data_IF_689883935292
#
_entry.id   IF_689883935292
#
_cell.length_a   1.000
_cell.length_b   1.000
_cell.length_c   1.000
_cell.angle_alpha   90.00
_cell.angle_beta   90.00
_cell.angle_gamma   90.00
#
_symmetry.space_group_name_H-M   'P 1'
#
loop_
_entity.id
_entity.type
_entity.pdbx_description
1 polymer ?
#
# COMPACT_ATOMS: atom_id res chain seq x y z
N UNK A 1 -11.66 8.08 -4.53
CA UNK A 1 -10.29 8.61 -4.56
C UNK A 1 -11.08 10.16 -5.15
N UNK A 2 -11.47 10.40 -5.98
CA UNK A 2 -12.00 11.51 -6.77
C UNK A 2 -12.65 12.30 -6.02
N UNK A 3 -13.82 11.63 -5.42
CA UNK A 3 -14.80 12.78 -4.25
C UNK A 3 -14.11 12.87 -3.19
N UNK A 4 -13.25 12.25 -2.48
CA UNK A 4 -12.34 13.00 -1.35
C UNK A 4 -11.86 14.05 -1.87
N UNK A 5 -11.00 13.87 -2.85
CA UNK A 5 -10.48 15.26 -3.47
C UNK A 5 -10.94 16.31 -3.39
N UNK A 6 -12.42 16.44 -3.93
CA UNK A 6 -13.29 17.81 -4.03
C UNK A 6 -13.43 18.18 -2.40
N UNK A 7 -14.05 16.93 -1.56
CA UNK A 7 -14.48 17.49 -0.41
C UNK A 7 -13.16 17.87 0.47
N UNK A 8 -12.06 17.02 0.70
CA UNK A 8 -11.09 17.13 1.43
C UNK A 8 -9.85 18.06 1.61
N UNK A 9 -9.45 18.24 -0.22
CA UNK A 9 -8.43 18.75 -0.77
C UNK A 9 -8.37 20.45 -1.68
N UNK A 10 -9.86 20.08 -2.23
CA UNK A 10 -9.87 21.42 -3.33
C UNK A 10 -9.88 22.56 -1.93
N UNK A 11 -9.15 23.49 -3.22
CA UNK A 11 -8.99 24.81 -2.41
C UNK A 11 -8.28 24.84 -1.17
N UNK A 12 -7.79 24.08 -0.60
CA UNK A 12 -6.29 23.88 0.31
C UNK A 12 -5.40 24.35 -0.27
N UNK A 13 -4.31 24.59 0.69
CA UNK A 13 -2.90 24.91 0.16
C UNK A 13 -2.09 23.55 0.33
N UNK A 14 -2.46 23.11 1.13
CA UNK A 14 -1.99 21.45 1.31
C UNK A 14 -2.78 20.80 1.90
N UNK A 15 -3.14 19.16 1.89
CA UNK A 15 -4.05 18.59 2.32
C UNK A 15 -3.50 16.64 2.36
N UNK A 16 -3.83 16.04 3.23
CA UNK A 16 -3.29 14.88 2.96
C UNK A 16 -4.94 13.77 3.02
N UNK A 17 -4.79 13.12 2.53
CA UNK A 17 -5.64 11.79 1.78
C UNK A 17 -5.13 10.40 2.93
N UNK A 18 -5.49 9.77 3.67
CA UNK A 18 -5.41 8.74 3.96
C UNK A 18 -6.28 7.67 4.25
N UNK A 19 -6.08 6.01 3.35
CA UNK A 19 -6.85 5.25 3.89
C UNK A 19 -6.41 4.10 3.40
N UNK A 20 -7.16 2.86 3.43
CA UNK A 20 -6.55 1.30 3.54
C UNK A 20 -7.44 0.69 2.10
N UNK A 21 -6.74 0.04 1.18
CA UNK A 21 -6.94 -0.65 0.11
C UNK A 21 -6.78 -1.95 0.62
N UNK A 22 -7.41 -3.28 0.53
CA UNK A 22 -7.18 -4.48 0.44
C UNK A 22 -7.47 -5.13 -1.07
N UNK A 23 -6.68 -5.52 -1.57
CA UNK A 23 -5.98 -6.20 -3.18
C UNK A 23 -7.17 -7.05 -2.83
N UNK A 24 -7.93 -7.02 -3.81
CA UNK A 24 -9.21 -9.04 -3.91
C UNK A 24 -8.21 -9.51 -5.83
N UNK A 25 -8.31 -10.82 -5.91
CA UNK A 25 -8.08 -11.61 -6.83
C UNK A 25 -7.78 -10.85 -8.10
N UNK A 26 -6.24 -11.17 -8.65
CA UNK A 26 -6.54 -10.57 -9.76
C UNK A 26 -4.99 -9.36 -10.09
N UNK A 27 -5.10 -8.86 -8.60
CA UNK A 27 -4.07 -7.90 -9.03
C UNK A 27 -2.27 -8.33 -9.30
N UNK A 28 -2.16 -7.75 -9.99
CA UNK A 28 -0.29 -7.80 -10.99
C UNK A 28 0.75 -7.62 -9.59
N UNK A 29 0.31 -7.32 -8.61
CA UNK A 29 1.19 -6.68 -7.48
C UNK A 29 0.84 -7.84 -6.06
N UNK A 30 1.41 -9.11 -6.26
CA UNK A 30 0.91 -10.49 -5.25
C UNK A 30 1.66 -10.06 -3.90
N UNK A 31 2.82 -9.32 -4.06
CA UNK A 31 3.36 -8.68 -2.68
C UNK A 31 2.38 -7.70 -2.24
N UNK A 32 1.36 -7.11 -2.41
CA UNK A 32 0.75 -6.21 -1.96
C UNK A 32 -0.87 -6.74 -1.88
N UNK A 33 -1.52 -7.12 -0.26
CA UNK A 33 -2.73 -7.23 -0.13
C UNK A 33 -3.36 -6.20 0.97
N UNK A 34 -3.03 -5.90 2.16
CA UNK A 34 -3.67 -4.45 2.79
C UNK A 34 -3.02 -3.57 2.95
N UNK A 35 -2.71 -2.48 1.40
CA UNK A 35 -1.92 -1.56 1.70
C UNK A 35 -2.62 -0.51 2.24
N UNK A 36 -2.00 0.43 3.23
CA UNK A 36 -2.24 1.75 3.32
C UNK A 36 -1.76 2.62 2.28
N UNK A 37 -2.60 3.44 2.25
CA UNK A 37 -1.88 4.50 1.76
C UNK A 37 -1.87 5.90 2.11
N UNK A 38 -0.89 6.57 2.12
CA UNK A 38 -1.30 8.13 2.17
C UNK A 38 -0.84 9.86 0.76
N UNK A 39 -1.76 10.11 0.36
CA UNK A 39 -1.39 10.68 -0.14
C UNK A 39 -1.42 12.37 0.17
N UNK A 40 -0.31 12.94 -0.34
CA UNK A 40 -0.12 14.24 0.05
C UNK A 40 -0.35 15.21 -0.90
N UNK A 41 -1.08 16.09 -1.35
CA UNK A 41 -1.56 17.44 -1.91
C UNK A 41 -1.21 18.30 -1.67
N UNK A 42 -0.20 19.36 -2.61
CA UNK A 42 0.51 20.39 -2.16
C UNK A 42 -0.43 21.80 -3.66
N UNK A 43 -0.95 22.83 -3.47
CA UNK A 43 -1.17 23.40 -4.40
C UNK A 43 -0.15 24.02 -4.84
N UNK A 44 -0.33 24.11 -6.38
CA UNK A 44 0.46 24.64 -7.33
C UNK A 44 -0.22 26.70 -7.49
N UNK A 45 0.99 27.22 -7.94
CA UNK A 45 0.91 28.87 -7.93
C UNK A 45 -0.41 28.62 -9.06
N UNK A 46 -0.34 27.72 -10.34
CA UNK A 46 -0.90 27.99 -11.68
C UNK A 46 -2.75 27.48 -10.68
N UNK A 47 -2.72 26.70 -9.63
CA UNK A 47 -4.13 26.56 -9.24
C UNK A 47 -4.34 24.94 -9.25
N UNK A 48 -2.99 24.41 -10.10
CA UNK A 48 -3.25 22.92 -10.05
C UNK A 48 -2.58 22.31 -8.42
N UNK A 49 -2.31 21.22 -8.80
CA UNK A 49 -1.99 19.98 -7.36
C UNK A 49 -1.03 19.20 -7.94
N UNK A 50 0.35 19.26 -6.82
CA UNK A 50 1.46 18.44 -6.76
C UNK A 50 1.31 16.91 -5.67
N UNK A 51 1.01 15.98 -6.64
CA UNK A 51 0.70 14.79 -5.65
C UNK A 51 1.83 13.44 -5.09
N UNK A 52 2.14 13.64 -3.78
CA UNK A 52 2.79 12.76 -3.38
C UNK A 52 2.49 11.48 -2.49
N UNK A 53 2.58 10.11 -3.03
CA UNK A 53 1.55 9.14 -3.34
C UNK A 53 2.78 8.44 -2.13
N UNK A 54 2.63 7.57 -0.86
CA UNK A 54 2.81 7.03 -0.37
C UNK A 54 2.02 5.65 -0.14
N UNK A 55 2.51 4.42 -0.37
CA UNK A 55 1.83 3.40 -0.05
C UNK A 55 2.68 2.22 0.92
N UNK A 56 2.46 2.08 1.73
CA UNK A 56 3.07 1.05 2.75
C UNK A 56 1.89 -0.53 2.80
N UNK A 57 2.64 -1.50 3.03
CA UNK A 57 2.45 -2.88 3.27
C UNK A 57 3.68 -3.57 4.18
N UNK A 58 2.46 -5.01 4.23
CA UNK A 58 3.42 -5.80 5.91
C UNK A 58 3.13 -6.90 4.20
N UNK A 59 4.46 -7.85 4.16
CA UNK A 59 4.75 -8.95 3.26
C UNK A 59 4.51 -10.27 4.76
N UNK A 60 4.09 -10.73 5.37
CA UNK A 60 4.09 -11.90 6.44
C UNK A 60 4.07 -13.23 6.54
N UNK A 61 3.89 -13.47 4.87
CA UNK A 61 3.96 -15.09 4.15
C UNK A 61 2.53 -15.97 4.89
N UNK A 62 1.45 -14.78 5.02
CA UNK A 62 0.86 -15.85 5.66
C UNK A 62 -0.69 -16.30 4.85
N UNK A 63 -0.89 -17.35 4.66
CA UNK A 63 -1.39 -17.66 3.61
C UNK A 63 -2.58 -17.49 3.66
N UNK A 64 -3.54 -17.04 4.57
CA UNK A 64 -5.10 -16.74 4.73
C UNK A 64 -5.14 -15.15 3.86
N UNK A 65 -3.84 -14.33 3.58
CA UNK A 65 -3.96 -13.00 2.95
C UNK A 65 -3.48 -13.30 1.85
N UNK A 66 -2.93 -14.04 1.07
CA UNK A 66 -2.60 -14.05 -0.10
C UNK A 66 -3.17 -14.86 -0.86
N UNK A 67 -3.50 -15.10 -2.38
CA UNK A 67 -3.74 -16.24 -3.23
C UNK A 67 -2.72 -16.37 -3.76
N UNK A 68 -2.45 -18.10 -3.77
CA UNK A 68 -1.46 -18.63 -3.91
C UNK A 68 -1.02 -18.48 -5.18
N UNK A 69 0.56 -18.46 -5.36
CA UNK A 69 0.84 -19.01 -6.21
C UNK A 69 1.41 -20.19 -6.19
N UNK A 70 1.53 -20.95 -7.21
CA UNK A 70 2.33 -22.61 -7.18
C UNK A 70 3.54 -22.54 -6.29
N UNK A 71 4.24 -21.75 -5.46
CA UNK A 71 5.28 -21.83 -5.04
C UNK A 71 4.31 -21.82 -3.16
N UNK A 72 3.53 -22.47 -2.89
CA UNK A 72 3.17 -22.76 -1.45
C UNK A 72 4.34 -23.38 -1.08
N UNK A 73 4.81 -24.33 -1.10
CA UNK A 73 6.51 -24.45 -0.82
C UNK A 73 7.56 -23.34 0.29
N UNK A 74 7.65 -22.28 -0.48
CA UNK A 74 8.11 -21.06 -0.54
C UNK A 74 7.45 -20.28 0.75
N UNK A 75 6.12 -19.95 0.57
CA UNK A 75 5.64 -18.94 1.59
C UNK A 75 4.81 -20.11 3.22
N UNK A 76 4.91 -21.42 2.56
CA UNK A 76 4.98 -22.15 4.16
C UNK A 76 6.67 -22.36 5.00
N UNK A 77 7.26 -22.56 4.20
CA UNK A 77 8.80 -22.52 4.68
C UNK A 77 8.97 -21.13 5.41
N UNK A 78 8.42 -19.92 4.68
CA UNK A 78 9.30 -18.58 5.20
C UNK A 78 8.05 -18.43 6.36
N UNK A 79 6.93 -18.63 6.31
CA UNK A 79 6.24 -18.39 7.24
C UNK A 79 6.62 -19.40 9.15
N UNK A 80 6.90 -20.71 8.66
CA UNK A 80 7.52 -21.32 9.48
C UNK A 80 8.56 -20.90 10.03
N UNK A 81 9.77 -20.12 9.27
CA UNK A 81 10.83 -19.29 9.81
C UNK A 81 10.34 -17.89 10.36
N UNK A 82 9.59 -17.57 10.15
CA UNK A 82 9.24 -16.73 11.31
C UNK A 82 8.59 -16.88 12.55
N UNK A 83 7.52 -17.71 12.34
CA UNK A 83 7.04 -18.58 13.63
C UNK A 83 8.33 -19.09 14.75
N UNK A 84 9.67 -19.39 13.81
CA UNK A 84 10.34 -19.49 14.73
C UNK A 84 11.71 -18.41 15.02
N UNK A 85 11.30 -17.41 14.66
CA UNK A 85 11.92 -16.11 15.04
C UNK A 85 13.04 -15.75 14.02
N UNK A 86 13.46 -16.54 12.84
CA UNK A 86 14.51 -16.73 12.35
C UNK A 86 14.82 -15.95 10.98
N UNK A 87 13.39 -15.15 10.76
CA UNK A 87 13.23 -14.65 9.73
C UNK A 87 11.81 -12.93 10.27
N UNK A 88 11.95 -11.81 9.36
CA UNK A 88 10.80 -11.00 10.16
C UNK A 88 9.76 -10.86 8.78
N UNK A 89 8.83 -10.55 9.06
CA UNK A 89 8.18 -9.42 7.88
C UNK A 89 8.63 -8.60 7.03
N UNK A 90 8.30 -8.60 5.82
CA UNK A 90 8.82 -7.33 5.29
C UNK A 90 7.94 -6.12 4.87
N UNK A 91 8.69 -5.32 5.35
CA UNK A 91 7.79 -3.79 5.53
C UNK A 91 7.74 -3.52 3.57
N UNK A 92 7.18 -3.45 2.88
CA UNK A 92 6.64 -2.60 1.96
C UNK A 92 6.39 -1.51 1.77
N UNK A 93 7.67 -0.27 1.05
CA UNK A 93 7.00 1.44 1.50
C UNK A 93 7.14 1.56 -0.40
N UNK A 94 6.43 2.03 -1.17
CA UNK A 94 5.96 2.46 -2.70
C UNK A 94 6.19 4.14 -2.48
N UNK A 95 7.39 4.76 -2.87
CA UNK A 95 6.98 6.29 -3.05
C UNK A 95 6.77 6.81 -4.54
N UNK A 96 5.87 7.46 -4.74
CA UNK A 96 5.76 8.04 -6.09
C UNK A 96 5.65 9.76 -5.36
N UNK A 97 6.54 10.73 -6.34
CA UNK A 97 6.12 12.18 -6.80
C UNK A 97 5.86 12.50 -7.68
N UNK A 98 4.60 12.81 -8.12
CA UNK A 98 3.78 12.92 -9.06
C UNK A 98 3.70 14.71 -9.16
#
# INVERSE_FOLDING_TARGET
MYSRFYNEVYGKQSATLTGRHKFTVGDPFYALANVTYNVTFNRLSNGGYKATYKITDIYDFDWGNYENISVGFGNNYCMAMQKLGLIKPFNISIIYNG
#
